data_IF_299315451406
#
_entry.id   IF_299315451406
#
_cell.length_a   1.000
_cell.length_b   1.000
_cell.length_c   1.000
_cell.angle_alpha   90.00
_cell.angle_beta   90.00
_cell.angle_gamma   90.00
#
_symmetry.space_group_name_H-M   'P 1'
#
loop_
_entity.id
_entity.type
_entity.pdbx_description
1 polymer ?
#
# COMPACT_ATOMS: atom_id res chain seq x y z
N UNK A 1 -6.11 9.65 -7.90
CA UNK A 1 -6.27 10.36 -9.42
C UNK A 1 -5.98 11.38 -9.71
N UNK A 2 -4.53 11.97 -9.90
CA UNK A 2 -4.06 13.50 -10.21
C UNK A 2 -4.07 13.53 -12.05
N UNK A 3 -4.58 12.00 -13.27
CA UNK A 3 -3.91 12.10 -14.02
C UNK A 3 -5.46 13.07 -14.89
N UNK A 4 -6.50 13.49 -13.88
CA UNK A 4 -7.97 13.96 -14.64
C UNK A 4 -7.87 15.63 -13.84
N UNK A 5 -8.23 16.46 -15.26
CA UNK A 5 -8.62 17.95 -14.32
C UNK A 5 -10.09 17.73 -14.12
N UNK A 6 -10.68 16.92 -14.22
CA UNK A 6 -11.95 16.46 -14.03
C UNK A 6 -12.62 15.25 -13.64
N UNK A 7 -13.91 15.01 -12.73
CA UNK A 7 -14.64 14.14 -12.30
C UNK A 7 -15.40 13.24 -13.31
N UNK A 8 -15.42 11.73 -13.25
CA UNK A 8 -16.43 11.12 -14.49
C UNK A 8 -17.23 10.46 -13.51
N UNK A 9 -18.26 10.16 -13.55
CA UNK A 9 -19.27 9.19 -13.65
C UNK A 9 -18.68 7.89 -14.61
N UNK A 10 -19.08 7.34 -13.58
CA UNK A 10 -18.74 5.09 -14.43
C UNK A 10 -20.06 4.91 -14.13
N UNK A 11 -20.99 4.30 -14.81
CA UNK A 11 -22.34 3.45 -14.49
C UNK A 11 -21.89 1.71 -14.77
N UNK A 12 -22.02 1.01 -13.02
CA UNK A 12 -21.62 -0.45 -13.41
C UNK A 12 -22.85 -1.58 -13.35
N UNK A 13 -23.26 -2.28 -14.12
CA UNK A 13 -24.33 -3.26 -13.19
C UNK A 13 -23.64 -4.22 -12.44
N UNK A 14 -24.83 -3.94 -11.21
CA UNK A 14 -24.58 -4.12 -9.78
C UNK A 14 -24.01 -5.39 -9.99
N UNK A 15 -24.39 -6.44 -10.61
CA UNK A 15 -24.75 -7.90 -10.60
C UNK A 15 -24.08 -8.67 -11.15
N UNK A 16 -22.83 -8.04 -11.94
CA UNK A 16 -22.13 -8.62 -12.76
C UNK A 16 -20.58 -8.56 -11.91
N UNK A 17 -19.69 -10.03 -11.92
CA UNK A 17 -18.50 -9.67 -11.30
C UNK A 17 -17.89 -8.83 -12.28
N UNK A 18 -16.60 -8.57 -11.23
CA UNK A 18 -15.18 -7.67 -12.01
C UNK A 18 -14.82 -8.25 -12.89
N UNK A 19 -14.41 -9.52 -12.93
CA UNK A 19 -13.84 -10.45 -13.45
C UNK A 19 -14.63 -10.81 -15.21
N UNK A 20 -15.54 -10.48 -15.34
CA UNK A 20 -16.20 -10.86 -16.67
C UNK A 20 -15.96 -10.03 -17.77
N UNK A 21 -15.56 -10.76 -18.74
CA UNK A 21 -15.30 -9.90 -19.98
C UNK A 21 -16.13 -8.98 -20.32
N UNK A 22 -17.42 -8.91 -20.05
CA UNK A 22 -18.27 -7.64 -20.61
C UNK A 22 -18.00 -6.50 -19.50
N UNK A 23 -17.01 -6.54 -18.57
CA UNK A 23 -16.82 -5.49 -17.66
C UNK A 23 -15.33 -5.09 -18.49
N UNK A 24 -14.32 -6.17 -18.41
CA UNK A 24 -13.45 -5.55 -18.62
C UNK A 24 -13.31 -5.11 -20.43
N UNK A 25 -14.24 -5.51 -21.07
CA UNK A 25 -14.00 -4.99 -22.59
C UNK A 25 -14.76 -3.34 -22.07
N UNK A 26 -15.37 -2.81 -21.59
CA UNK A 26 -15.95 -1.80 -21.38
C UNK A 26 -14.79 -0.70 -20.33
N UNK A 27 -14.33 -1.68 -19.60
CA UNK A 27 -12.98 -0.73 -19.25
C UNK A 27 -12.23 -0.36 -20.09
N UNK A 28 -11.56 -1.40 -21.42
CA UNK A 28 -10.56 -1.16 -22.21
C UNK A 28 -11.08 0.18 -23.18
N UNK A 29 -12.68 0.06 -23.17
CA UNK A 29 -13.07 1.27 -23.99
C UNK A 29 -12.63 2.38 -23.54
N UNK A 30 -12.69 2.98 -22.17
CA UNK A 30 -13.07 4.08 -21.24
C UNK A 30 -11.04 4.29 -21.52
N UNK A 31 -10.32 3.29 -21.11
CA UNK A 31 -8.66 3.68 -21.54
C UNK A 31 -8.81 4.02 -22.75
N UNK A 32 -9.00 3.60 -23.94
CA UNK A 32 -9.13 3.84 -25.68
C UNK A 32 -9.12 5.52 -25.17
N UNK A 33 -10.54 5.64 -25.22
CA UNK A 33 -11.69 6.92 -25.03
C UNK A 33 -10.62 8.24 -24.04
N UNK A 34 -10.22 7.73 -23.08
CA UNK A 34 -9.60 9.00 -22.38
C UNK A 34 -7.80 9.04 -22.63
N UNK A 35 -7.41 7.73 -23.39
CA UNK A 35 -5.74 7.80 -23.48
C UNK A 35 -5.21 7.37 -22.61
N UNK A 36 -5.75 6.69 -21.83
CA UNK A 36 -4.93 5.64 -20.25
C UNK A 36 -4.48 4.89 -20.78
N UNK A 37 -3.09 4.66 -20.09
CA UNK A 37 -2.31 3.43 -20.30
C UNK A 37 -3.05 2.44 -19.97
N UNK A 38 -2.74 0.99 -20.32
CA UNK A 38 -3.59 -0.05 -19.94
C UNK A 38 -2.53 -0.91 -18.71
N UNK A 39 -1.77 -0.43 -18.29
CA UNK A 39 -0.55 -0.92 -17.24
C UNK A 39 -1.15 -0.94 -15.87
N UNK A 40 -2.13 -0.18 -15.35
CA UNK A 40 -3.23 0.21 -14.27
C UNK A 40 -4.55 -0.15 -14.47
N UNK A 41 -5.25 -0.72 -13.36
CA UNK A 41 -6.93 -0.32 -13.52
C UNK A 41 -7.14 1.19 -12.80
N UNK A 42 -7.46 1.65 -13.82
CA UNK A 42 -8.76 3.07 -13.73
C UNK A 42 -10.26 3.15 -13.42
N UNK A 43 -10.70 1.97 -14.02
CA UNK A 43 -12.10 2.09 -13.89
C UNK A 43 -12.92 0.81 -13.46
N UNK A 44 -12.34 -0.08 -12.44
CA UNK A 44 -12.89 -1.01 -11.63
C UNK A 44 -14.26 0.10 -10.65
N UNK A 45 -14.80 -0.55 -9.94
CA UNK A 45 -15.30 -0.30 -8.57
C UNK A 45 -14.56 0.46 -7.80
N UNK A 46 -13.31 0.19 -7.40
CA UNK A 46 -12.99 0.34 -6.21
C UNK A 46 -12.07 1.55 -6.50
N UNK A 47 -11.85 2.33 -7.91
CA UNK A 47 -11.33 2.96 -8.22
C UNK A 47 -12.14 4.08 -8.42
N UNK A 48 -13.36 4.30 -7.47
CA UNK A 48 -14.06 5.13 -7.45
C UNK A 48 -13.37 6.57 -6.58
N UNK A 49 -14.00 7.49 -6.23
CA UNK A 49 -13.28 8.70 -5.14
C UNK A 49 -13.46 7.99 -4.20
N UNK A 50 -12.52 8.27 -3.05
CA UNK A 50 -12.78 7.61 -2.15
C UNK A 50 -13.81 8.62 -0.94
N UNK A 51 -14.79 7.77 -0.65
CA UNK A 51 -15.56 8.42 0.54
C UNK A 51 -14.87 8.81 2.02
N UNK A 52 -15.23 9.95 2.32
CA UNK A 52 -14.44 9.84 4.10
C UNK A 52 -15.91 8.83 4.93
N UNK A 53 -15.27 8.08 5.44
CA UNK A 53 -15.72 7.11 6.43
C UNK A 53 -15.65 7.39 7.77
N UNK A 54 -15.04 8.73 7.91
CA UNK A 54 -14.11 9.19 9.56
C UNK A 54 -13.77 8.02 9.96
N UNK A 55 -13.16 7.03 9.46
CA UNK A 55 -12.86 5.93 10.18
C UNK A 55 -10.99 5.82 10.01
N UNK A 56 -10.97 5.99 8.98
CA UNK A 56 -9.49 6.09 8.19
C UNK A 56 -8.94 6.64 7.80
N UNK A 57 -7.79 7.71 7.52
CA UNK A 57 -7.74 8.76 7.28
C UNK A 57 -7.30 8.54 5.80
N UNK A 58 -7.04 9.19 4.68
CA UNK A 58 -6.80 8.85 3.66
C UNK A 58 -5.76 9.63 3.22
N UNK A 59 -4.33 9.46 2.14
CA UNK A 59 -3.66 10.23 1.98
C UNK A 59 -2.57 11.41 2.52
N UNK A 60 -2.65 10.90 4.04
CA UNK A 60 -2.79 11.84 5.11
C UNK A 60 -1.12 12.35 4.98
N UNK A 61 -0.49 12.59 3.69
CA UNK A 61 0.95 13.35 3.33
C UNK A 61 0.25 14.55 2.27
N UNK A 62 -0.57 14.57 1.64
CA UNK A 62 -1.22 15.53 0.67
C UNK A 62 -1.12 16.92 1.67
N UNK A 63 -1.48 17.18 2.86
CA UNK A 63 -1.10 18.06 3.74
C UNK A 63 0.47 18.68 4.27
N UNK A 64 1.14 18.11 3.73
CA UNK A 64 2.60 17.76 4.33
C UNK A 64 3.42 18.88 3.60
N UNK A 65 4.83 19.62 4.50
CA UNK A 65 5.68 20.18 3.70
C UNK A 65 5.95 19.70 2.32
N UNK A 66 6.19 20.31 1.07
CA UNK A 66 6.88 19.81 -0.47
C UNK A 66 7.98 19.87 -0.56
N UNK A 67 8.97 19.29 -1.03
CA UNK A 67 10.03 19.54 -1.89
C UNK A 67 10.45 19.23 -3.13
N UNK A 68 10.95 20.03 -3.37
CA UNK A 68 11.21 19.68 -5.15
C UNK A 68 11.41 18.49 -5.71
N UNK A 69 12.52 17.78 -4.71
CA UNK A 69 12.97 16.46 -5.05
C UNK A 69 12.27 15.33 -4.81
N UNK A 70 10.42 15.47 -4.40
CA UNK A 70 10.31 14.27 -3.66
C UNK A 70 9.46 13.25 -4.48
N UNK A 71 9.84 11.60 -4.32
CA UNK A 71 9.17 10.61 -5.30
C UNK A 71 8.55 10.14 -4.32
N UNK A 72 7.14 9.87 -4.49
CA UNK A 72 5.87 9.80 -3.68
C UNK A 72 4.93 8.23 -4.11
N UNK A 73 4.52 8.12 -3.20
CA UNK A 73 3.18 6.59 -3.50
C UNK A 73 2.31 7.52 -4.15
N UNK A 74 1.72 6.58 -5.23
CA UNK A 74 1.16 7.18 -6.82
C UNK A 74 -0.40 6.22 -6.51
N UNK A 75 -0.96 7.56 -6.16
CA UNK A 75 -2.56 6.99 -5.87
C UNK A 75 -2.87 6.91 -4.46
N UNK A 76 -3.65 5.99 -3.83
CA UNK A 76 -4.48 6.53 -2.63
C UNK A 76 -4.47 5.61 -2.02
N UNK A 77 -4.48 5.66 -1.06
CA UNK A 77 -4.13 4.73 0.63
C UNK A 77 -4.90 4.97 1.89
N UNK A 78 -5.23 4.17 2.74
CA UNK A 78 -5.98 4.29 3.99
C UNK A 78 -4.77 4.69 5.00
N UNK A 79 -4.78 5.45 5.85
CA UNK A 79 -3.25 5.25 7.04
C UNK A 79 -4.35 4.55 8.49
N UNK A 80 -3.53 3.19 8.20
CA UNK A 80 -4.26 1.87 9.62
C UNK A 80 -3.15 2.37 10.61
N UNK A 81 -3.63 2.20 12.09
CA UNK A 81 -2.98 2.42 12.80
C UNK A 81 -2.94 1.37 14.28
N UNK A 82 -2.37 2.11 15.46
CA UNK A 82 -3.02 1.62 16.39
C UNK A 82 -3.72 1.91 16.64
N UNK A 83 -4.66 0.71 17.95
CA UNK A 83 -6.16 0.95 18.15
C UNK A 83 -7.47 1.14 17.38
N UNK A 84 -7.02 1.31 16.34
CA UNK A 84 -8.36 1.25 15.03
C UNK A 84 -9.24 0.43 15.30
N UNK A 85 -10.45 -0.34 14.74
CA UNK A 85 -11.11 -1.55 14.57
C UNK A 85 -11.22 -1.91 16.07
N UNK A 86 -11.39 -1.04 17.20
CA UNK A 86 -11.63 -1.58 18.48
C UNK A 86 -10.47 -2.32 18.71
N UNK A 87 -9.32 -3.06 18.64
CA UNK A 87 -8.65 -3.49 18.84
C UNK A 87 -7.16 -2.88 19.51
N UNK A 88 -6.77 -3.45 20.31
CA UNK A 88 -5.25 -3.20 21.00
C UNK A 88 -4.55 -3.89 20.71
N UNK A 89 -3.94 -3.56 19.84
CA UNK A 89 -2.39 -3.63 19.27
C UNK A 89 -1.15 -2.73 19.35
N UNK A 90 -1.27 -2.28 20.90
CA UNK A 90 0.08 -1.49 21.19
C UNK A 90 1.16 -2.56 21.91
N UNK A 91 2.27 -1.95 20.98
CA UNK A 91 3.32 -2.43 21.28
C UNK A 91 3.49 -4.26 20.21
N UNK A 92 2.79 -4.23 19.49
CA UNK A 92 3.55 -5.73 18.83
C UNK A 92 2.33 -5.20 17.07
N UNK A 93 1.61 -4.65 16.87
CA UNK A 93 0.83 -4.43 15.72
C UNK A 93 1.36 -3.88 14.33
N UNK A 94 2.55 -2.81 15.15
CA UNK A 94 3.28 -1.86 13.83
C UNK A 94 3.19 -2.91 12.26
N UNK A 95 3.51 -4.17 11.76
CA UNK A 95 4.01 -4.56 10.81
C UNK A 95 2.45 -4.97 10.02
N UNK A 96 1.35 -5.23 11.40
CA UNK A 96 -0.06 -5.70 10.80
C UNK A 96 -0.39 -4.46 10.00
N UNK A 97 -0.61 -3.48 11.14
CA UNK A 97 -0.63 -2.12 10.43
C UNK A 97 -0.32 -1.39 9.09
N UNK A 98 0.89 -1.56 9.12
CA UNK A 98 2.00 -1.56 7.78
C UNK A 98 1.33 -2.28 6.84
N UNK A 99 0.94 -3.26 7.26
CA UNK A 99 0.41 -4.33 5.94
C UNK A 99 -0.98 -3.66 5.48
N UNK A 100 -1.86 -3.38 6.26
CA UNK A 100 -3.28 -2.54 6.12
C UNK A 100 -2.94 -2.10 5.18
N UNK A 101 -2.46 -0.89 5.44
CA UNK A 101 -1.99 0.34 4.56
C UNK A 101 -1.41 0.20 3.21
N UNK A 102 -0.84 -0.94 3.21
CA UNK A 102 -0.25 -1.64 1.87
C UNK A 102 -1.42 -2.21 0.82
N UNK A 103 -1.80 -3.03 1.60
CA UNK A 103 -3.36 -3.75 1.42
C UNK A 103 -4.16 -2.82 0.57
N UNK A 104 -4.67 -1.69 1.84
CA UNK A 104 -5.72 -0.58 1.03
C UNK A 104 -5.27 -0.16 -0.21
N UNK A 105 -3.94 0.40 -0.35
CA UNK A 105 -3.50 1.02 -1.94
C UNK A 105 -4.09 0.08 -3.02
N UNK A 106 -3.55 -1.34 -2.91
CA UNK A 106 -3.92 -2.23 -3.76
C UNK A 106 -5.44 -2.45 -4.18
N UNK A 107 -6.37 -2.40 -2.93
CA UNK A 107 -7.49 -2.05 -2.76
C UNK A 107 -7.90 -0.68 -3.66
N UNK A 108 -7.77 0.32 -3.42
CA UNK A 108 -8.24 1.60 -3.82
C UNK A 108 -7.57 1.81 -5.13
N UNK A 109 -6.34 0.97 -5.69
CA UNK A 109 -5.80 1.63 -6.81
C UNK A 109 -6.73 0.03 -7.96
N UNK A 110 -8.03 -0.71 -7.36
CA UNK A 110 -8.58 -1.60 -8.79
C UNK A 110 -7.53 -3.04 -8.36
N UNK A 111 -6.97 -3.19 -7.83
CA UNK A 111 -6.03 -4.84 -7.96
C UNK A 111 -6.78 -5.89 -7.02
N UNK A 112 -7.68 -5.18 -5.99
CA UNK A 112 -8.66 -6.14 -5.38
C UNK A 112 -9.68 -5.92 -4.84
N UNK A 113 -10.73 -6.28 -4.90
CA UNK A 113 -12.04 -6.17 -3.72
C UNK A 113 -12.12 -7.03 -2.81
N UNK A 114 -10.89 -7.41 -2.36
CA UNK A 114 -10.96 -8.29 -0.76
C UNK A 114 -11.40 -7.03 0.26
N UNK A 115 -11.74 -7.91 1.18
CA UNK A 115 -11.60 -6.61 2.52
C UNK A 115 -10.50 -6.48 2.64
N UNK A 116 -9.82 -5.63 3.87
CA UNK A 116 -8.86 -5.43 4.57
C UNK A 116 -8.91 -6.80 5.89
N UNK A 117 -7.71 -7.45 5.69
CA UNK A 117 -7.43 -8.19 6.35
C UNK A 117 -7.21 -7.73 8.49
N UNK A 118 -8.18 -8.65 9.28
CA UNK A 118 -7.53 -8.31 10.10
C UNK A 118 -6.25 -8.84 10.51
N UNK A 119 -5.90 -8.54 12.18
CA UNK A 119 -4.64 -9.32 12.53
C UNK A 119 -5.14 -10.67 12.63
N UNK A 120 -5.74 -11.67 13.14
CA UNK A 120 -6.59 -12.96 12.71
C UNK A 120 -6.18 -13.16 11.52
N UNK A 121 -6.52 -12.48 10.32
CA UNK A 121 -6.72 -12.82 9.13
C UNK A 121 -5.56 -13.38 9.04
N UNK A 122 -4.86 -12.13 9.49
CA UNK A 122 -2.91 -12.61 8.84
C UNK A 122 -2.29 -13.46 9.62
N UNK A 123 -2.57 -13.53 10.79
CA UNK A 123 -2.22 -14.90 11.53
C UNK A 123 -2.77 -15.75 10.99
N UNK A 124 -3.60 -15.93 10.69
CA UNK A 124 -4.57 -17.82 9.87
C UNK A 124 -3.67 -17.79 8.81
N UNK A 125 -4.07 -16.88 7.97
CA UNK A 125 -2.81 -17.21 6.94
C UNK A 125 -1.67 -17.64 6.80
N UNK A 126 -0.75 -17.18 7.86
CA UNK A 126 0.74 -17.25 7.89
C UNK A 126 0.82 -18.72 8.60
N UNK A 127 -0.10 -19.49 9.37
CA UNK A 127 -0.43 -20.57 10.08
C UNK A 127 -0.79 -21.40 8.50
N UNK A 128 -1.64 -21.13 8.12
CA UNK A 128 -2.02 -21.65 6.81
C UNK A 128 -1.03 -22.32 5.98
N UNK A 129 -0.08 -21.39 5.64
CA UNK A 129 1.16 -21.38 5.00
C UNK A 129 2.34 -22.51 5.70
N UNK A 130 2.07 -22.72 6.72
CA UNK A 130 3.05 -23.24 7.25
C UNK A 130 4.42 -22.43 8.00
N UNK A 131 4.11 -21.54 7.92
CA UNK A 131 5.41 -20.33 8.44
C UNK A 131 5.35 -20.32 9.85
N UNK A 132 4.07 -20.34 10.59
CA UNK A 132 4.28 -20.38 11.68
C UNK A 132 3.36 -21.46 12.35
N UNK A 133 3.61 -21.08 13.86
CA UNK A 133 2.49 -22.90 14.77
C UNK A 133 1.16 -22.17 14.99
N UNK A 134 0.52 -23.47 14.87
CA UNK A 134 -1.17 -23.16 15.38
C UNK A 134 -0.90 -21.79 16.88
N UNK A 135 -0.13 -22.55 17.23
CA UNK A 135 -0.52 -20.93 18.62
C UNK A 135 -0.15 -19.57 18.23
N UNK A 136 0.11 -19.54 16.86
CA UNK A 136 0.26 -18.17 16.69
C UNK A 136 -0.88 -17.49 16.57
N UNK A 137 -2.03 -18.03 15.90
CA UNK A 137 -3.25 -17.85 15.80
C UNK A 137 -3.50 -17.23 17.25
N UNK A 138 -4.22 -16.11 17.02
CA UNK A 138 -5.05 -15.19 18.32
C UNK A 138 -3.53 -14.73 19.14
N UNK A 139 -2.34 -14.80 18.78
CA UNK A 139 -0.90 -13.92 19.83
C UNK A 139 -0.64 -12.57 19.54
N UNK A 140 0.02 -11.85 20.19
CA UNK A 140 0.47 -10.44 20.18
C UNK A 140 1.85 -10.52 19.71
N UNK A 141 1.97 -11.67 19.28
CA UNK A 141 3.39 -11.46 18.15
C UNK A 141 3.20 -10.48 17.22
N UNK A 142 4.76 -9.78 17.26
CA UNK A 142 4.79 -9.30 15.52
C UNK A 142 5.09 -10.12 14.72
N UNK A 143 5.24 -9.34 13.71
CA UNK A 143 5.77 -9.80 12.63
C UNK A 143 6.77 -8.94 11.29
N UNK A 144 7.57 -9.60 10.62
CA UNK A 144 8.79 -8.87 9.77
C UNK A 144 8.02 -8.47 8.36
N UNK A 145 8.99 -8.20 7.64
CA UNK A 145 8.64 -7.63 6.51
C UNK A 145 8.85 -8.99 5.23
N UNK A 146 9.44 -10.04 5.42
CA UNK A 146 9.17 -11.73 5.14
C UNK A 146 7.96 -12.06 5.53
N UNK A 147 7.37 -11.77 6.69
CA UNK A 147 6.01 -12.20 7.25
C UNK A 147 4.56 -11.62 6.28
N UNK A 148 5.17 -10.13 6.45
CA UNK A 148 4.26 -9.10 5.12
C UNK A 148 4.11 -9.61 3.69
N UNK A 149 5.57 -9.94 3.07
CA UNK A 149 5.55 -10.27 1.72
C UNK A 149 4.98 -11.51 1.79
N UNK A 150 5.10 -12.49 2.71
CA UNK A 150 4.41 -13.94 2.16
C UNK A 150 2.55 -13.72 2.10
N UNK A 151 1.99 -12.95 3.07
CA UNK A 151 0.96 -12.35 3.24
C UNK A 151 0.39 -12.01 2.00
N UNK A 152 1.01 -10.89 1.38
CA UNK A 152 0.76 -10.34 0.40
C UNK A 152 0.55 -10.82 -0.69
N UNK A 153 1.68 -12.26 -1.20
CA UNK A 153 1.08 -12.64 -2.22
C UNK A 153 0.21 -13.39 -1.89
N UNK A 154 0.00 -14.24 -0.27
CA UNK A 154 -1.37 -15.22 -0.17
C UNK A 154 -2.31 -14.34 -0.79
N UNK A 155 -2.59 -13.27 -0.26
CA UNK A 155 -3.72 -12.39 -0.36
C UNK A 155 -4.18 -11.96 -1.52
N UNK A 156 -3.21 -11.43 -2.32
CA UNK A 156 -3.03 -10.63 -3.91
C UNK A 156 -2.65 -10.98 -4.73
N UNK A 157 -1.78 -12.29 -4.70
CA UNK A 157 -0.95 -12.88 -5.56
C UNK A 157 -0.07 -11.86 -6.20
N UNK A 158 0.37 -11.12 -4.94
CA UNK A 158 1.57 -10.06 -5.89
C UNK A 158 2.97 -10.43 -5.16
N UNK A 159 4.06 -9.95 -5.77
CA UNK A 159 5.47 -10.43 -5.58
C UNK A 159 5.80 -9.21 -4.83
N UNK A 160 6.54 -9.53 -3.80
CA UNK A 160 7.74 -8.25 -3.05
C UNK A 160 8.88 -8.50 -3.46
N UNK A 161 9.12 -7.09 -3.20
CA UNK A 161 11.03 -7.18 -3.41
C UNK A 161 11.35 -6.91 -2.30
N UNK A 162 12.12 -7.53 -1.46
CA UNK A 162 12.82 -7.42 0.10
C UNK A 162 14.21 -6.80 -0.09
N UNK A 163 14.33 -5.62 0.34
CA UNK A 163 15.84 -5.25 0.26
C UNK A 163 16.37 -4.36 1.92
N UNK A 164 17.50 -5.44 1.71
CA UNK A 164 18.21 -5.51 3.16
C UNK A 164 19.21 -4.61 3.52
N UNK A 165 19.19 -3.83 4.58
CA UNK A 165 20.03 -2.50 5.13
C UNK A 165 20.87 -3.22 6.52
N UNK A 166 21.48 -2.83 6.58
CA UNK A 166 22.83 -3.86 8.08
C UNK A 166 22.46 -2.81 8.77
N UNK A 167 22.36 -1.35 8.64
CA UNK A 167 22.16 -0.51 9.37
C UNK A 167 21.07 0.53 9.48
N UNK A 168 20.53 1.58 10.54
CA UNK A 168 19.98 2.42 9.80
C UNK A 168 20.50 3.59 9.21
N UNK A 169 22.41 3.76 9.36
CA UNK A 169 22.78 4.75 8.52
C UNK A 169 23.01 4.44 7.42
N UNK A 170 22.90 3.12 6.86
CA UNK A 170 23.03 2.78 5.84
C UNK A 170 21.91 2.86 4.76
N UNK A 171 20.63 3.57 5.47
CA UNK A 171 19.13 3.44 4.57
C UNK A 171 19.24 4.68 3.65
N UNK A 172 20.16 5.84 4.27
CA UNK A 172 20.83 7.16 3.16
C UNK A 172 21.06 6.81 1.85
N UNK A 173 22.25 5.32 1.93
CA UNK A 173 22.64 4.72 0.64
C UNK A 173 21.31 4.15 -0.67
N UNK A 174 19.95 3.95 -0.14
CA UNK A 174 19.00 3.59 -0.68
C UNK A 174 18.08 4.80 -1.35
N UNK A 175 18.19 6.04 -1.42
CA UNK A 175 17.68 6.88 -2.00
C UNK A 175 17.50 6.31 -3.09
N UNK A 176 18.34 6.04 -4.36
CA UNK A 176 18.47 5.99 -5.79
C UNK A 176 17.41 4.89 -5.54
N UNK A 177 17.18 4.20 -5.18
CA UNK A 177 16.52 2.84 -5.09
C UNK A 177 14.75 3.06 -4.62
N UNK A 178 14.65 3.92 -3.92
CA UNK A 178 14.01 4.18 -3.62
C UNK A 178 12.94 5.38 -4.45
N UNK A 179 13.37 5.89 -5.00
CA UNK A 179 12.83 7.04 -5.77
C UNK A 179 12.59 6.07 -7.23
N UNK A 180 13.13 5.66 -7.22
CA UNK A 180 12.80 4.44 -8.91
C UNK A 180 11.49 3.33 -8.29
N UNK A 181 11.64 2.66 -6.56
CA UNK A 181 10.56 2.95 -6.83
C UNK A 181 9.11 2.96 -6.53
N UNK A 182 9.34 4.21 -6.36
CA UNK A 182 8.31 5.37 -6.35
C UNK A 182 7.53 5.76 -7.69
N UNK A 183 8.70 6.06 -8.22
CA UNK A 183 8.32 6.35 -9.78
C UNK A 183 7.85 5.04 -10.89
N UNK A 184 8.06 4.11 -10.61
CA UNK A 184 7.96 2.94 -11.33
C UNK A 184 6.52 2.28 -11.04
N UNK A 185 6.48 1.92 -9.71
CA UNK A 185 6.00 1.36 -8.79
C UNK A 185 4.64 1.80 -8.28
N UNK A 186 5.24 2.71 -7.32
CA UNK A 186 4.57 3.74 -6.52
C UNK A 186 3.62 3.32 -5.56
N UNK A 187 4.01 1.95 -4.61
CA UNK A 187 3.39 1.34 -3.56
C UNK A 187 3.57 1.68 -2.45
N UNK A 188 3.18 2.30 -1.49
CA UNK A 188 3.97 2.21 0.33
C UNK A 188 4.70 0.80 0.39
N UNK A 189 5.35 1.19 0.95
CA UNK A 189 6.92 0.17 1.41
C UNK A 189 6.61 -0.17 2.75
N UNK A 190 6.98 -0.91 3.25
CA UNK A 190 7.15 -1.83 5.30
C UNK A 190 8.40 -1.49 4.79
N UNK A 191 9.07 -0.40 6.00
CA UNK A 191 10.17 -1.00 6.94
C UNK A 191 10.27 -1.67 7.95
N UNK A 192 10.99 -2.70 8.29
CA UNK A 192 10.95 -3.53 9.19
C UNK A 192 12.55 -3.27 10.12
N UNK A 193 12.45 -2.75 11.17
CA UNK A 193 13.48 -2.87 12.00
C UNK A 193 13.72 -3.00 13.56
N UNK A 194 14.09 -4.44 13.94
CA UNK A 194 14.07 -4.97 14.95
C UNK A 194 12.27 -4.93 15.03
N UNK A 195 11.71 -5.06 16.45
CA UNK A 195 10.29 -5.02 17.25
C UNK A 195 9.69 -3.67 16.53
N UNK A 196 10.37 -2.81 15.81
CA UNK A 196 8.95 -1.57 15.12
C UNK A 196 9.10 -1.88 13.65
N UNK A 197 8.13 -1.27 13.32
CA UNK A 197 7.80 -1.06 11.43
C UNK A 197 7.14 0.16 11.51
N UNK A 198 7.51 0.46 10.43
CA UNK A 198 7.03 1.70 9.92
C UNK A 198 6.30 1.34 8.23
N UNK A 199 5.45 2.69 7.30
CA UNK A 199 5.43 2.56 6.13
C UNK A 199 5.96 3.53 5.65
N UNK A 200 6.52 3.70 4.68
CA UNK A 200 7.60 4.37 3.42
C UNK A 200 6.65 4.77 2.80
N UNK A 201 6.26 6.23 2.34
CA UNK A 201 5.49 6.82 1.35
C UNK A 201 5.86 7.37 0.49
N UNK A 202 7.00 7.70 0.52
CA UNK A 202 7.62 8.60 -0.40
C UNK A 202 9.14 8.81 0.53
N UNK A 203 10.33 9.28 -0.77
CA UNK A 203 11.55 9.79 -0.55
C UNK A 203 11.79 11.20 -0.87
N UNK A 204 12.64 12.18 -0.03
CA UNK A 204 12.79 13.58 -0.81
C UNK A 204 14.47 13.45 -1.12
N UNK A 205 15.14 13.08 -2.73
CA UNK A 205 15.83 12.57 -2.98
C UNK A 205 16.53 13.06 -4.46
N UNK A 206 17.59 14.26 -4.15
CA UNK A 206 18.16 14.75 -5.04
C UNK A 206 19.93 14.24 -5.65
N UNK A 207 19.48 13.88 -6.98
CA UNK A 207 20.37 12.97 -7.51
C UNK A 207 21.59 14.19 -8.12
N UNK A 208 22.19 15.20 -7.82
CA UNK A 208 22.63 16.29 -8.15
C UNK A 208 24.01 16.25 -6.92
N UNK A 209 22.94 16.98 -5.50
CA UNK A 209 23.50 16.93 -4.86
C UNK A 209 23.68 15.33 -3.67
N UNK A 210 25.13 15.51 -3.32
CA UNK A 210 25.53 14.05 -2.37
C UNK A 210 25.09 14.48 -0.96
N UNK A 211 24.84 13.85 -0.23
CA UNK A 211 23.23 13.91 0.04
C UNK A 211 23.27 14.53 1.83
N UNK A 212 22.97 15.50 1.39
CA UNK A 212 22.51 16.29 3.15
C UNK A 212 21.42 16.24 3.73
N UNK A 213 20.38 15.49 3.35
CA UNK A 213 19.08 15.72 3.61
C UNK A 213 18.04 15.14 2.86
N UNK A 214 18.42 13.46 3.40
CA UNK A 214 17.48 12.37 2.80
C UNK A 214 15.97 12.35 3.95
N UNK A 215 14.60 12.51 3.57
CA UNK A 215 13.49 12.51 4.27
C UNK A 215 12.78 11.77 3.64
N UNK A 216 12.67 10.25 4.65
CA UNK A 216 11.21 9.39 4.17
C UNK A 216 10.17 9.80 5.10
N UNK A 217 9.15 10.19 4.26
CA UNK A 217 8.11 10.43 4.88
C UNK A 217 7.54 8.78 5.17
N UNK A 218 7.21 9.22 6.63
CA UNK A 218 6.53 8.22 7.14
C UNK A 218 4.86 8.53 7.90
N UNK A 219 4.23 7.94 7.47
CA UNK A 219 2.71 8.28 8.31
C UNK A 219 3.14 7.60 9.80
N UNK A 220 3.85 8.25 10.71
CA UNK A 220 3.26 7.90 11.78
C UNK A 220 1.89 7.69 12.41
#
# INVERSE_FOLDING_TARGET
MHDFGHSFLCVWPQKIDESKPVLKDRRRLFHKTFGLPLTRPYFRRKNVLPEADGQVLMNTHLGLKSSPHQHLVQGTYGYYHYMQQNYNDSGWGCAYRSFQTIFSWFRYQGYTEKPIPSHYDIQEALVSMGDKPRAFLGSTQWIGSTEVSLCLEKFLNITSRIMFVQSGKDLGDKGAELAMHFESQGTPIMIGGGVLAHTIIGVDYNNIVRPQRERVLIPV
#
